data_IF_253441197589
#
_entry.id   IF_253441197589
#
_cell.length_a   1.000
_cell.length_b   1.000
_cell.length_c   1.000
_cell.angle_alpha   90.00
_cell.angle_beta   90.00
_cell.angle_gamma   90.00
#
_symmetry.space_group_name_H-M   'P 1'
#
loop_
_entity.id
_entity.type
_entity.pdbx_description
1 polymer ?
#
# COMPACT_ATOMS: atom_id res chain seq x y z
N UNK A 1 3.55 72.17 18.22
CA UNK A 1 4.32 71.00 19.01
C UNK A 1 3.39 69.85 18.76
N UNK A 2 3.80 68.94 17.63
CA UNK A 2 3.15 67.43 17.10
C UNK A 2 4.07 66.66 17.57
N UNK A 3 3.51 65.52 18.47
CA UNK A 3 3.90 64.25 18.46
C UNK A 3 3.74 63.24 17.62
N UNK A 4 4.42 62.76 17.06
CA UNK A 4 4.82 61.81 16.00
C UNK A 4 4.96 60.39 16.54
N UNK A 5 3.54 59.52 17.04
CA UNK A 5 3.31 58.42 17.59
C UNK A 5 4.11 57.34 15.85
N UNK A 6 5.18 56.74 16.35
CA UNK A 6 5.74 55.64 15.78
C UNK A 6 5.26 54.24 16.48
N UNK A 7 4.19 53.71 14.90
CA UNK A 7 3.97 52.21 15.18
C UNK A 7 5.13 51.47 14.27
N UNK A 8 5.68 50.34 15.66
CA UNK A 8 6.19 49.13 15.33
C UNK A 8 5.68 48.07 14.75
N UNK A 9 5.58 47.59 13.48
CA UNK A 9 4.96 46.51 12.80
C UNK A 9 6.11 45.17 13.33
N UNK A 10 5.43 44.34 14.09
CA UNK A 10 6.25 43.38 14.65
C UNK A 10 5.65 42.42 13.75
N UNK A 11 6.49 41.99 12.63
CA UNK A 11 5.93 40.81 11.49
C UNK A 11 6.14 39.41 12.37
N UNK A 12 5.15 38.73 12.87
CA UNK A 12 5.53 37.58 13.01
C UNK A 12 5.72 36.56 12.15
N UNK A 13 6.84 36.12 11.93
CA UNK A 13 7.41 34.60 10.78
C UNK A 13 6.88 33.48 11.78
N UNK A 14 5.72 33.03 10.95
CA UNK A 14 5.25 31.63 11.78
C UNK A 14 5.53 30.66 10.76
N UNK A 15 6.93 29.77 10.94
CA UNK A 15 7.57 28.92 10.58
C UNK A 15 6.49 27.27 10.47
N UNK A 16 6.23 27.27 9.75
CA UNK A 16 5.78 25.81 9.46
C UNK A 16 6.64 24.40 9.10
N UNK A 17 6.59 24.30 10.21
CA UNK A 17 7.20 22.57 10.52
C UNK A 17 6.49 21.59 9.56
N UNK A 18 6.94 21.35 8.53
CA UNK A 18 6.69 20.07 7.53
C UNK A 18 7.20 19.09 8.01
N UNK A 19 6.51 18.53 9.22
CA UNK A 19 6.75 17.07 9.42
C UNK A 19 6.81 15.92 8.20
N UNK A 20 8.16 15.39 7.76
CA UNK A 20 8.63 14.42 6.63
C UNK A 20 8.15 13.59 8.09
N UNK A 21 7.75 12.16 7.22
CA UNK A 21 8.02 11.06 8.20
C UNK A 21 9.20 11.04 7.58
N UNK A 22 10.27 10.71 8.92
CA UNK A 22 11.56 10.31 8.99
C UNK A 22 11.30 8.94 8.53
N UNK A 23 11.51 7.99 7.47
CA UNK A 23 11.67 6.79 7.44
C UNK A 23 13.25 6.40 8.06
N UNK A 24 13.38 5.17 8.83
CA UNK A 24 14.36 4.99 9.39
C UNK A 24 15.20 3.91 8.63
N UNK A 25 16.06 3.89 7.91
CA UNK A 25 16.73 2.61 7.22
C UNK A 25 18.24 2.29 7.92
N UNK A 26 17.48 0.86 8.49
CA UNK A 26 18.30 0.13 9.38
C UNK A 26 19.82 0.27 8.87
N UNK A 27 20.46 -0.48 9.43
CA UNK A 27 22.51 -0.12 8.45
C UNK A 27 22.39 -1.68 8.12
N UNK A 28 21.00 -2.30 7.61
CA UNK A 28 21.36 -3.10 6.67
C UNK A 28 20.60 -3.14 5.56
N UNK A 29 19.94 -2.48 5.08
CA UNK A 29 19.48 -1.84 3.85
C UNK A 29 18.15 -1.48 4.61
N UNK A 30 17.33 -2.36 5.58
CA UNK A 30 16.15 -2.63 5.22
C UNK A 30 14.90 -1.31 5.69
N UNK A 31 13.61 -1.32 5.05
CA UNK A 31 12.48 -0.15 5.22
C UNK A 31 11.96 -0.50 5.78
N UNK A 32 11.45 0.03 7.04
CA UNK A 32 10.41 0.17 7.98
C UNK A 32 9.40 1.46 7.66
N UNK A 33 7.94 1.02 7.40
CA UNK A 33 6.65 1.85 7.72
C UNK A 33 5.75 1.62 7.97
N UNK A 34 5.00 2.58 8.22
CA UNK A 34 3.40 1.99 8.60
C UNK A 34 1.96 2.41 7.27
N UNK A 35 1.08 1.46 7.81
CA UNK A 35 0.26 1.56 6.58
C UNK A 35 -1.00 2.30 7.82
N UNK A 36 -2.09 2.81 6.85
CA UNK A 36 -3.09 3.98 7.92
C UNK A 36 -3.94 3.34 7.29
N UNK A 37 -5.50 3.36 7.82
CA UNK A 37 -6.55 3.37 8.27
C UNK A 37 -7.48 3.85 6.93
N UNK A 38 -7.86 2.99 5.99
CA UNK A 38 -8.57 3.51 4.89
C UNK A 38 -10.22 4.20 5.03
N UNK A 39 -10.31 5.39 4.30
CA UNK A 39 -11.25 5.69 4.41
C UNK A 39 -12.66 5.23 5.07
N UNK A 40 -12.79 4.04 3.84
CA UNK A 40 -13.89 3.24 4.48
C UNK A 40 -13.68 2.31 5.52
N UNK A 41 -12.73 2.26 6.39
CA UNK A 41 -12.92 1.26 7.35
C UNK A 41 -12.69 2.91 8.50
N UNK A 42 -12.49 3.61 8.22
CA UNK A 42 -12.12 4.37 9.70
C UNK A 42 -13.21 4.91 10.85
N UNK A 43 -14.51 4.43 10.49
CA UNK A 43 -15.65 4.82 11.14
C UNK A 43 -15.72 3.31 12.32
N UNK A 44 -15.34 2.05 11.40
CA UNK A 44 -15.74 0.98 11.84
C UNK A 44 -14.35 0.32 12.88
N UNK A 45 -12.88 0.57 12.16
CA UNK A 45 -11.37 -0.28 13.00
C UNK A 45 -10.89 1.38 13.03
N UNK A 46 -11.32 2.35 13.76
CA UNK A 46 -10.57 3.76 13.92
C UNK A 46 -9.11 3.21 14.58
N UNK A 47 -8.79 2.33 14.80
CA UNK A 47 -7.30 2.14 15.70
C UNK A 47 -6.93 0.92 15.31
N UNK A 48 -7.11 0.80 13.78
CA UNK A 48 -6.12 -0.44 13.18
C UNK A 48 -5.00 -0.03 12.78
N UNK A 49 -3.99 -1.34 12.53
CA UNK A 49 -2.66 -0.29 12.36
C UNK A 49 -1.93 -1.88 12.01
N UNK A 50 -1.01 -1.15 10.75
CA UNK A 50 -0.18 -1.92 10.11
C UNK A 50 1.27 -1.06 10.31
N UNK A 51 2.12 -2.47 10.41
CA UNK A 51 3.72 -1.75 10.55
C UNK A 51 4.51 -3.17 9.51
N UNK A 52 5.16 -2.14 8.70
CA UNK A 52 5.91 -3.13 7.51
C UNK A 52 7.40 -3.05 7.41
N UNK A 53 8.03 -4.51 7.35
CA UNK A 53 9.34 -3.83 7.58
C UNK A 53 10.16 -4.48 5.56
N UNK A 54 10.73 -4.10 5.03
CA UNK A 54 10.96 -4.57 3.96
C UNK A 54 12.70 -5.07 4.05
N UNK A 55 13.21 -5.97 4.09
CA UNK A 55 14.94 -6.12 4.33
C UNK A 55 15.29 -7.11 2.87
N UNK A 56 16.50 -6.51 2.06
CA UNK A 56 16.81 -7.36 1.16
C UNK A 56 17.97 -8.11 1.07
N UNK A 57 17.34 -9.40 0.16
CA UNK A 57 17.58 -10.38 1.04
C UNK A 57 18.62 -11.10 -0.48
N UNK A 58 19.53 -10.56 -1.11
CA UNK A 58 20.10 -10.87 -2.16
C UNK A 58 18.90 -10.81 -3.62
N UNK A 59 18.58 -11.84 -4.97
CA UNK A 59 17.84 -11.59 -5.44
C UNK A 59 16.01 -11.72 -4.96
N UNK A 60 16.07 -11.50 -3.99
CA UNK A 60 14.62 -11.35 -3.39
C UNK A 60 14.28 -9.93 -2.43
N UNK A 61 13.60 -9.56 -1.98
CA UNK A 61 13.09 -9.06 -0.26
C UNK A 61 12.16 -9.74 -0.05
N UNK A 62 12.00 -9.90 1.47
CA UNK A 62 11.51 -10.55 2.51
C UNK A 62 10.71 -8.97 3.41
N UNK A 63 9.64 -9.25 3.22
CA UNK A 63 8.55 -8.40 3.53
C UNK A 63 7.64 -8.83 5.10
N UNK A 64 8.13 -8.50 5.97
CA UNK A 64 7.55 -9.00 7.61
C UNK A 64 6.17 -7.38 7.41
N UNK A 65 4.91 -8.39 8.16
CA UNK A 65 3.96 -7.11 8.26
C UNK A 65 3.37 -7.88 9.34
N UNK A 66 3.04 -6.79 9.91
CA UNK A 66 2.31 -6.78 11.51
C UNK A 66 1.22 -6.12 11.39
N UNK A 67 0.01 -6.88 11.80
CA UNK A 67 -1.31 -5.64 12.03
C UNK A 67 -2.09 -6.05 13.36
N UNK A 68 -2.43 -5.10 13.64
CA UNK A 68 -3.37 -5.18 14.96
C UNK A 68 -4.60 -3.96 14.34
N UNK A 69 -5.36 -4.20 16.22
CA UNK A 69 -6.48 -3.56 16.43
C UNK A 69 -7.72 -4.28 15.50
N UNK A 70 -7.72 -5.01 14.57
CA UNK A 70 -8.62 -5.82 13.87
C UNK A 70 -9.66 -6.56 14.48
N UNK A 71 -10.30 -7.52 13.57
CA UNK A 71 -11.23 -8.05 14.27
C UNK A 71 -10.72 -9.50 14.49
N UNK A 72 -10.93 -10.49 15.35
CA UNK A 72 -10.22 -11.39 15.91
C UNK A 72 -10.71 -12.70 15.12
N UNK A 73 -9.68 -13.49 15.15
CA UNK A 73 -9.91 -15.10 13.66
C UNK A 73 -10.95 -14.51 11.87
N UNK A 74 -10.11 -13.46 11.87
CA UNK A 74 -10.25 -13.10 10.29
C UNK A 74 -9.71 -12.70 9.31
N UNK A 75 -9.33 -13.53 8.42
CA UNK A 75 -8.90 -13.30 7.00
C UNK A 75 -8.92 -12.10 6.59
N UNK A 76 -8.06 -11.67 6.08
CA UNK A 76 -7.41 -10.80 5.41
C UNK A 76 -6.73 -10.65 4.23
N UNK A 77 -6.90 -10.20 2.73
CA UNK A 77 -6.24 -10.15 1.42
C UNK A 77 -5.35 -9.32 1.57
N UNK A 78 -3.95 -9.27 1.17
CA UNK A 78 -3.20 -8.49 1.24
C UNK A 78 -2.64 -8.41 -0.41
N UNK A 79 -2.37 -6.92 -0.51
CA UNK A 79 -2.10 -6.93 -1.84
C UNK A 79 -0.80 -5.78 -1.85
N UNK A 80 0.08 -6.25 -2.95
CA UNK A 80 0.50 -5.18 -3.82
C UNK A 80 0.13 -4.03 -4.76
N UNK A 81 0.20 -2.71 -4.87
CA UNK A 81 -0.82 -2.07 -5.44
C UNK A 81 -0.17 -0.78 -6.13
N UNK A 82 -0.86 -0.42 -7.37
CA UNK A 82 -0.12 0.80 -8.04
C UNK A 82 -0.44 2.15 -6.97
N UNK A 83 -1.24 2.21 -7.06
CA UNK A 83 -1.97 3.59 -6.37
C UNK A 83 -2.93 3.09 -5.07
N UNK A 84 -2.68 3.84 -3.46
CA UNK A 84 -3.42 3.31 -2.33
C UNK A 84 -4.60 3.17 -2.32
N UNK A 85 -5.43 4.09 -3.10
CA UNK A 85 -6.98 4.63 -2.96
C UNK A 85 -7.58 4.44 -4.64
N UNK A 86 -8.58 3.70 -4.41
CA UNK A 86 -9.54 3.94 -5.45
C UNK A 86 -9.67 4.95 -6.90
N UNK A 87 -9.69 4.58 -8.02
CA UNK A 87 -9.78 3.34 -8.66
C UNK A 87 -7.85 2.40 -8.27
N UNK A 88 -7.67 1.98 -7.54
CA UNK A 88 -6.09 0.64 -7.36
C UNK A 88 -5.19 0.87 -8.76
N UNK A 89 -5.52 0.79 -9.13
CA UNK A 89 -5.00 0.68 -10.64
C UNK A 89 -4.42 -0.98 -10.56
N UNK A 90 -3.31 -1.31 -11.17
CA UNK A 90 -2.89 -2.68 -11.58
C UNK A 90 -2.73 -3.15 -9.81
N UNK A 91 -3.37 -4.04 -9.33
CA UNK A 91 -3.39 -4.58 -8.21
C UNK A 91 -2.58 -6.26 -8.60
N UNK A 92 -1.57 -7.04 -7.25
CA UNK A 92 -1.30 -7.88 -7.32
C UNK A 92 -1.60 -8.27 -5.82
N UNK A 93 -2.17 -10.02 -6.08
CA UNK A 93 -2.51 -10.41 -4.38
C UNK A 93 -1.31 -11.38 -4.08
N UNK A 94 -1.01 -11.03 -2.91
CA UNK A 94 0.89 -11.08 -2.45
C UNK A 94 0.10 -12.69 -1.53
N UNK A 95 -0.76 -12.42 -0.69
CA UNK A 95 -1.38 -13.84 -0.12
C UNK A 95 -2.37 -12.89 1.72
N UNK A 96 -2.78 -14.02 2.03
CA UNK A 96 -3.54 -13.81 3.10
C UNK A 96 -2.74 -13.32 4.82
N UNK A 97 -3.60 -12.83 5.37
CA UNK A 97 -3.14 -12.61 6.72
C UNK A 97 -4.09 -12.53 7.73
N UNK A 98 -3.94 -13.60 8.31
CA UNK A 98 -4.87 -14.17 9.27
C UNK A 98 -4.81 -13.17 10.77
N UNK A 99 -6.12 -13.03 11.46
CA UNK A 99 -5.53 -12.66 13.06
C UNK A 99 -6.03 -13.61 13.62
N UNK A 100 -4.92 -13.55 14.95
CA UNK A 100 -5.40 -14.28 15.89
C UNK A 100 -7.10 -14.20 17.01
N UNK A 101 -6.99 -14.52 17.97
CA UNK A 101 -7.97 -14.13 19.04
C UNK A 101 -7.74 -12.26 19.87
N UNK A 102 -6.74 -12.13 19.23
CA UNK A 102 -6.72 -10.83 20.47
C UNK A 102 -6.60 -9.20 18.95
N UNK A 103 -6.78 -10.36 17.70
CA UNK A 103 -6.82 -8.87 16.52
C UNK A 103 -6.04 -8.96 16.36
N UNK A 104 -4.68 -9.45 16.15
CA UNK A 104 -3.45 -9.76 16.00
C UNK A 104 -2.76 -10.46 14.53
N UNK A 105 -2.63 -9.85 13.50
CA UNK A 105 -1.90 -10.84 12.54
C UNK A 105 -0.41 -10.56 12.10
N UNK A 106 0.32 -11.42 11.66
CA UNK A 106 1.48 -11.66 11.21
C UNK A 106 2.48 -12.51 10.10
N UNK A 107 2.54 -11.71 9.03
CA UNK A 107 2.73 -13.03 7.81
C UNK A 107 4.38 -12.29 7.44
N UNK A 108 4.66 -13.14 6.88
CA UNK A 108 6.13 -12.87 6.22
C UNK A 108 5.75 -13.55 4.52
N UNK A 109 6.65 -12.43 3.50
CA UNK A 109 6.31 -12.46 2.12
C UNK A 109 7.59 -12.66 2.07
N UNK A 110 7.44 -13.34 0.79
CA UNK A 110 9.12 -13.31 -0.12
C UNK A 110 8.70 -13.03 -1.62
N UNK A 111 9.42 -11.94 -2.29
CA UNK A 111 9.40 -11.45 -3.32
C UNK A 111 9.75 -10.54 -3.75
N UNK A 112 9.50 -9.76 -4.58
CA UNK A 112 10.39 -8.43 -4.87
C UNK A 112 8.72 -7.25 -4.49
N UNK A 113 9.73 -6.33 -3.37
CA UNK A 113 9.10 -5.36 -3.12
C UNK A 113 9.75 -4.08 -2.72
N UNK A 114 10.58 -3.31 -4.09
CA UNK A 114 11.62 -3.08 -3.95
C UNK A 114 11.39 -1.78 -4.96
N UNK A 115 12.12 -0.80 -5.68
CA UNK A 115 12.15 -0.22 -6.88
C UNK A 115 11.81 -0.34 -8.02
N UNK A 116 12.43 -2.30 -8.21
CA UNK A 116 12.19 -3.35 -9.03
C UNK A 116 10.81 -3.49 -9.22
N UNK A 117 9.76 -3.52 -8.28
CA UNK A 117 8.55 -3.86 -8.41
C UNK A 117 7.26 -2.87 -9.16
N UNK A 118 7.39 -4.51 -10.38
CA UNK A 118 6.43 -3.44 -11.76
C UNK A 118 5.84 -4.50 -12.07
N UNK A 119 4.38 -4.03 -12.90
CA UNK A 119 4.10 -4.75 -13.64
C UNK A 119 3.75 -4.69 -15.13
N UNK A 120 3.91 -5.39 -16.67
CA UNK A 120 3.96 -5.27 -17.94
C UNK A 120 2.41 -5.55 -18.10
N UNK A 121 1.49 -4.88 -17.61
CA UNK A 121 0.12 -4.98 -18.51
C UNK A 121 -0.61 -4.06 -19.51
N UNK A 122 -0.09 -4.52 -20.64
CA UNK A 122 -0.62 -4.15 -21.84
C UNK A 122 -2.14 -4.39 -21.77
N UNK A 123 -2.93 -3.48 -21.58
CA UNK A 123 -4.57 -3.68 -20.98
C UNK A 123 -5.30 -4.11 -22.64
N UNK A 124 -4.86 -5.16 -23.73
CA UNK A 124 -5.46 -5.04 -24.59
C UNK A 124 -5.32 -6.26 -25.37
N UNK A 125 -4.37 -7.10 -25.03
CA UNK A 125 -3.78 -8.31 -25.40
C UNK A 125 -4.23 -9.63 -24.88
N UNK A 126 -5.37 -10.21 -25.12
CA UNK A 126 -5.03 -11.39 -24.56
C UNK A 126 -3.86 -12.59 -24.01
N UNK A 127 -3.55 -13.02 -22.69
CA UNK A 127 -2.78 -13.72 -22.75
C UNK A 127 -2.21 -15.06 -23.43
N UNK A 128 -3.21 -15.41 -24.37
CA UNK A 128 -2.92 -16.66 -25.23
C UNK A 128 -2.76 -16.24 -26.09
N UNK A 129 -2.98 -15.08 -26.52
CA UNK A 129 -2.18 -14.46 -28.15
C UNK A 129 -1.14 -14.42 -27.73
N UNK A 130 -0.25 -13.90 -26.66
CA UNK A 130 0.85 -13.13 -26.60
C UNK A 130 1.92 -14.12 -26.17
N UNK A 131 1.30 -15.68 -25.57
CA UNK A 131 2.25 -16.75 -25.10
C UNK A 131 1.85 -17.45 -26.39
N UNK A 132 1.12 -17.83 -27.67
CA UNK A 132 1.11 -18.76 -28.36
C UNK A 132 1.65 -18.35 -29.46
N UNK A 133 2.51 -16.73 -30.20
CA UNK A 133 3.13 -16.63 -31.08
C UNK A 133 4.71 -16.39 -30.62
N UNK A 134 5.05 -17.63 -30.20
CA UNK A 134 6.55 -16.95 -29.91
C UNK A 134 7.55 -16.54 -31.75
N UNK A 135 8.55 -15.92 -31.15
CA UNK A 135 9.19 -15.43 -30.18
C UNK A 135 8.31 -14.81 -29.14
N UNK A 136 8.61 -14.46 -27.72
CA UNK A 136 7.76 -13.71 -26.76
C UNK A 136 8.09 -12.32 -27.21
N UNK A 137 7.11 -11.24 -27.00
CA UNK A 137 7.44 -10.38 -27.88
C UNK A 137 7.89 -9.60 -26.56
N UNK A 138 9.33 -8.74 -26.84
CA UNK A 138 10.02 -8.04 -25.99
C UNK A 138 9.06 -6.85 -25.36
N UNK A 139 8.76 -6.66 -24.49
CA UNK A 139 8.01 -5.67 -23.47
C UNK A 139 8.63 -4.20 -24.21
N UNK A 140 9.82 -3.88 -24.04
CA UNK A 140 10.66 -2.62 -25.21
C UNK A 140 10.45 -2.68 -26.67
N UNK A 141 10.08 -3.42 -27.00
CA UNK A 141 9.72 -3.34 -28.51
C UNK A 141 8.06 -3.37 -29.05
N UNK A 142 7.03 -3.40 -28.12
CA UNK A 142 5.68 -3.22 -27.85
C UNK A 142 5.37 -1.64 -27.11
N UNK A 143 5.73 -0.76 -27.88
CA UNK A 143 5.14 0.57 -27.45
C UNK A 143 3.25 0.38 -27.29
N UNK A 144 3.06 0.69 -26.52
CA UNK A 144 3.50 1.91 -24.76
C UNK A 144 3.36 0.99 -24.00
N UNK A 145 4.19 -0.13 -24.06
CA UNK A 145 3.77 -1.21 -22.79
C UNK A 145 5.13 -0.64 -21.83
N UNK A 146 5.31 0.59 -21.05
CA UNK A 146 5.33 1.36 -20.00
C UNK A 146 5.44 0.03 -19.09
N UNK A 147 6.72 -0.01 -18.03
CA UNK A 147 6.41 -0.98 -16.99
C UNK A 147 5.36 0.28 -16.13
N UNK A 148 4.46 -0.82 -15.12
CA UNK A 148 3.20 0.05 -13.82
C UNK A 148 4.28 -0.34 -12.84
N UNK A 149 4.78 0.99 -12.34
CA UNK A 149 5.34 0.70 -11.17
C UNK A 149 4.40 0.41 -9.58
N UNK A 150 4.45 -0.34 -8.92
CA UNK A 150 3.68 -0.99 -7.94
C UNK A 150 4.07 -0.75 -6.70
N UNK A 151 4.44 0.94 -6.27
CA UNK A 151 4.81 0.70 -4.81
C UNK A 151 4.17 0.68 -3.77
N UNK A 152 3.03 0.87 -3.79
CA UNK A 152 1.70 0.80 -2.35
C UNK A 152 1.46 -0.66 -2.15
N UNK A 153 0.93 -0.66 -1.04
CA UNK A 153 0.42 -2.04 0.36
C UNK A 153 -0.86 -1.57 0.08
N UNK A 154 -2.09 -2.72 0.48
CA UNK A 154 -3.39 -2.56 0.78
C UNK A 154 -3.79 -4.06 1.72
N UNK A 155 -4.85 -3.77 2.10
CA UNK A 155 -5.27 -4.97 3.14
C UNK A 155 -6.62 -4.78 3.35
N UNK A 156 -7.33 -5.99 2.73
CA UNK A 156 -8.97 -6.13 2.42
C UNK A 156 -9.32 -7.06 3.11
N UNK A 157 -10.44 -6.58 3.75
CA UNK A 157 -11.17 -8.02 4.75
C UNK A 157 -11.23 -9.30 2.95
N UNK A 158 -11.33 -10.59 3.44
CA UNK A 158 -11.05 -11.45 2.93
C UNK A 158 -12.94 -11.77 2.25
N UNK A 159 -14.04 -10.68 2.95
CA UNK A 159 -14.95 -10.86 2.51
C UNK A 159 -15.82 -10.38 3.16
N UNK A 160 -17.07 -9.43 1.72
CA UNK A 160 -17.80 -8.61 2.15
C UNK A 160 -18.75 -9.33 4.22
N UNK A 161 -18.99 -10.22 3.63
CA UNK A 161 -19.54 -10.60 5.20
C UNK A 161 -18.58 -10.48 6.53
N UNK A 162 -17.39 -10.93 6.72
CA UNK A 162 -16.55 -10.66 7.64
C UNK A 162 -16.57 -9.23 7.82
N UNK A 163 -16.11 -8.05 7.00
CA UNK A 163 -16.51 -6.83 7.04
C UNK A 163 -17.75 -6.54 7.41
N UNK A 164 -18.94 -6.86 6.64
CA UNK A 164 -20.03 -6.87 7.93
C UNK A 164 -20.26 -7.65 9.52
N UNK A 165 -19.63 -8.19 9.36
CA UNK A 165 -19.16 -8.78 10.98
C UNK A 165 -18.35 -7.88 11.85
N UNK A 166 -17.94 -7.05 11.73
CA UNK A 166 -16.99 -6.11 11.89
C UNK A 166 -17.83 -5.00 12.05
N UNK A 167 -18.98 -4.62 11.82
CA UNK A 167 -19.47 -3.56 12.02
C UNK A 167 -19.26 -2.90 10.79
N UNK A 168 -18.43 -3.55 9.71
CA UNK A 168 -17.89 -2.62 8.54
C UNK A 168 -18.92 -2.66 7.39
N UNK A 169 -18.50 -1.42 6.29
CA UNK A 169 -19.35 -1.64 5.01
C UNK A 169 -19.33 -3.22 4.22
N UNK A 170 -20.22 -3.13 3.82
CA UNK A 170 -20.37 -5.14 3.37
C UNK A 170 -20.22 -4.13 1.44
N UNK A 171 -19.51 -3.97 1.59
CA UNK A 171 -19.46 -4.00 -0.13
C UNK A 171 -18.41 -4.52 -0.90
N UNK A 172 -18.46 -4.86 -1.35
CA UNK A 172 -17.81 -5.98 -2.94
C UNK A 172 -17.13 -5.45 -3.19
N UNK A 173 -15.37 -5.52 -2.64
CA UNK A 173 -14.31 -5.72 -4.22
C UNK A 173 -13.97 -6.89 -4.66
N UNK A 174 -14.53 -7.15 -6.14
CA UNK A 174 -13.38 -8.23 -6.90
C UNK A 174 -12.46 -8.75 -6.91
N UNK A 175 -12.20 -9.91 -6.96
CA UNK A 175 -10.97 -10.10 -6.11
C UNK A 175 -10.59 -11.13 -7.36
N UNK A 176 -10.96 -12.66 -7.35
CA UNK A 176 -10.70 -13.86 -8.01
C UNK A 176 -11.39 -14.07 -8.77
N UNK A 177 -13.29 -14.34 -9.18
CA UNK A 177 -13.90 -14.54 -9.83
C UNK A 177 -14.66 -15.96 -8.59
N UNK A 178 -13.78 -16.48 -7.88
CA UNK A 178 -14.44 -17.56 -7.12
C UNK A 178 -14.51 -17.04 -5.70
N UNK A 179 -13.76 -15.71 -5.10
CA UNK A 179 -14.83 -14.95 -3.95
C UNK A 179 -14.25 -13.22 -4.49
N UNK A 180 -15.48 -12.55 -3.60
CA UNK A 180 -15.03 -11.42 -3.80
C UNK A 180 -14.69 -10.86 -2.15
N UNK A 181 -13.50 -9.93 -2.55
CA UNK A 181 -12.90 -9.31 -1.02
C UNK A 181 -14.11 -7.94 -0.46
N UNK A 182 -13.84 -8.32 0.50
CA UNK A 182 -14.62 -6.90 1.57
C UNK A 182 -14.21 -5.18 1.03
N UNK A 183 -14.47 -4.73 2.01
CA UNK A 183 -13.90 -3.11 1.65
C UNK A 183 -12.10 -3.29 2.10
N UNK A 184 -11.29 -1.84 1.48
CA UNK A 184 -9.79 -1.81 1.67
C UNK A 184 -10.13 -1.70 3.50
N UNK A 185 -9.03 -2.35 4.51
CA UNK A 185 -9.10 -1.65 6.19
C UNK A 185 -7.78 -0.96 5.75
N UNK A 186 -6.59 -1.30 5.51
CA UNK A 186 -5.04 -0.13 5.76
C UNK A 186 -4.80 -0.11 4.16
N UNK A 187 -3.93 0.82 3.64
CA UNK A 187 -3.67 1.30 2.80
C UNK A 187 -1.90 2.46 3.48
N UNK A 188 -1.20 2.61 2.17
CA UNK A 188 -0.21 3.63 2.39
C UNK A 188 -0.53 5.01 1.58
N UNK A 189 -1.45 5.39 1.84
CA UNK A 189 -1.97 6.08 1.33
C UNK A 189 -1.69 7.40 2.21
N UNK A 190 -0.61 7.41 3.32
CA UNK A 190 0.51 8.50 3.81
C UNK A 190 1.59 8.44 3.13
N UNK A 191 1.56 7.86 2.05
CA UNK A 191 2.96 8.24 0.72
C UNK A 191 1.99 8.81 -0.45
N UNK A 192 2.76 9.61 -1.15
CA UNK A 192 2.48 10.48 -2.15
C UNK A 192 1.75 9.26 -3.66
N UNK A 193 1.01 9.06 -4.29
CA UNK A 193 0.32 8.15 -5.32
C UNK A 193 1.50 7.61 -6.66
N UNK A 194 2.45 8.58 -6.33
CA UNK A 194 3.43 8.25 -7.48
C UNK A 194 4.48 7.81 -6.88
N UNK A 195 4.89 7.35 -5.04
CA UNK A 195 6.24 7.61 -4.48
C UNK A 195 5.99 6.75 -3.02
N UNK A 196 5.02 5.75 -3.42
CA UNK A 196 4.66 4.58 -2.38
C UNK A 196 5.80 3.97 -1.99
N UNK A 197 5.74 3.73 -0.16
CA UNK A 197 7.16 2.92 0.06
C UNK A 197 8.05 1.85 -0.44
N UNK A 198 7.40 0.71 -0.93
CA UNK A 198 8.44 0.38 -2.15
C UNK A 198 9.43 0.94 -3.07
N UNK A 199 9.36 2.25 -2.99
CA UNK A 199 10.52 2.92 -3.89
C UNK A 199 11.72 2.81 -3.41
N UNK A 200 12.18 2.92 -1.97
CA UNK A 200 12.65 2.86 -1.05
C UNK A 200 13.95 1.77 -0.67
N UNK A 201 13.13 0.71 -1.31
CA UNK A 201 13.91 -0.47 -0.88
C UNK A 201 14.55 -0.50 -2.34
N UNK A 202 16.22 -0.12 -2.23
CA UNK A 202 17.22 -0.72 -2.73
C UNK A 202 17.75 -2.16 -2.51
N UNK A 203 17.61 -2.99 -3.54
CA UNK A 203 18.25 -4.67 -3.56
C UNK A 203 19.94 -4.73 -3.60
#
# INVERSE_FOLDING_TARGET
>A
MFKHLQFSATAAVSLLLVLNPLLATAKDGSVTFDMVVSGGARACLPNATGHVTITPAGPVEIMDVVVEGLPPNTEFDFFVIQVPKAPFGVSWYQGDIETNAHGRGHERFVGRFSIETFAVAPGSAPAPVVFNNGPFPDASLNPPFNPIQMYHLGLWFGSPQAAQAAGCPGNVTPFNGDHNAGIQVLNTSNFPDDFGPLRQVHP
#
